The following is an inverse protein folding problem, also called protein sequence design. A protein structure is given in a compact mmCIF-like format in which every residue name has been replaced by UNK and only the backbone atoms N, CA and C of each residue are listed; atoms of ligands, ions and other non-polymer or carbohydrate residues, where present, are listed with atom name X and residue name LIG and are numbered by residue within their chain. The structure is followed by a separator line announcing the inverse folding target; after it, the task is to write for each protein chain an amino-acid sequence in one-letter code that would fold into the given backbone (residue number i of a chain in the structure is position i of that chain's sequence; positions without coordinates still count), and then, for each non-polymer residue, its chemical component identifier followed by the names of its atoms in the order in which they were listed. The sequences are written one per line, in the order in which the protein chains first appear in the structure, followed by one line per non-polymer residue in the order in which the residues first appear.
data_IF_163024291749
#
_entry.id   IF_163024291749
#
_cell.length_a   1.000
_cell.length_b   1.000
_cell.length_c   1.000
_cell.angle_alpha   90.00
_cell.angle_beta   90.00
_cell.angle_gamma   90.00
#
_symmetry.space_group_name_H-M   'P 1'
#
loop_
_entity.id
_entity.type
_entity.pdbx_description
1 polymer ?
#
# COMPACT_ATOMS: atom_id res chain seq x y z
N UNK A 1 -3.93 31.48 4.40
CA UNK A 1 -3.44 31.18 5.54
C UNK A 1 -5.22 30.97 6.47
N UNK A 2 -5.48 30.07 6.55
CA UNK A 2 -6.40 29.54 7.93
C UNK A 2 -5.76 28.41 8.88
N UNK A 3 -5.56 28.95 9.90
CA UNK A 3 -5.72 28.19 11.40
C UNK A 3 -6.33 27.19 11.50
N UNK A 4 -5.53 26.05 11.44
CA UNK A 4 -5.76 24.91 12.54
C UNK A 4 -6.48 25.10 13.78
N UNK A 5 -7.90 25.06 14.17
CA UNK A 5 -8.23 25.02 15.08
C UNK A 5 -8.37 23.71 15.91
N UNK A 6 -7.77 23.24 16.84
CA UNK A 6 -7.59 21.88 17.52
C UNK A 6 -8.61 21.90 18.35
N UNK A 7 -9.81 22.37 18.15
CA UNK A 7 -11.00 21.80 18.82
C UNK A 7 -12.05 20.33 18.33
N UNK A 8 -11.23 19.16 19.03
CA UNK A 8 -11.82 18.34 18.77
C UNK A 8 -12.98 18.27 20.35
N UNK A 9 -14.19 18.18 19.25
CA UNK A 9 -15.25 18.57 20.43
C UNK A 9 -15.59 16.48 21.11
N UNK A 10 -15.83 16.39 22.48
CA UNK A 10 -15.42 15.05 23.70
C UNK A 10 -17.11 14.71 23.12
N UNK A 11 -17.38 13.98 21.59
CA UNK A 11 -18.14 12.55 21.55
C UNK A 11 -18.44 11.55 23.01
N UNK A 12 -19.03 11.96 23.95
CA UNK A 12 -19.22 10.84 24.71
C UNK A 12 -20.46 10.39 24.27
N UNK A 13 -19.76 8.36 23.23
CA UNK A 13 -20.70 7.79 22.83
C UNK A 13 -20.51 6.39 24.09
N UNK A 14 -21.43 6.08 24.70
CA UNK A 14 -21.87 5.15 25.50
C UNK A 14 -21.64 4.14 24.82
N UNK A 15 -21.12 3.30 25.21
CA UNK A 15 -20.60 1.69 24.79
C UNK A 15 -21.37 0.91 23.51
N UNK A 16 -20.67 0.03 22.75
CA UNK A 16 -19.99 -1.65 23.72
C UNK A 16 -18.57 -1.41 22.85
N UNK A 17 -17.58 -1.94 24.07
CA UNK A 17 -16.36 -2.64 24.23
C UNK A 17 -15.31 -1.56 23.44
N UNK A 18 -14.91 -0.79 24.83
CA UNK A 18 -14.06 -0.20 24.93
C UNK A 18 -12.40 -0.83 25.18
N UNK A 19 -12.28 -1.73 24.58
CA UNK A 19 -11.07 -2.88 25.03
C UNK A 19 -9.60 -2.11 24.79
N UNK A 20 -9.34 -0.46 24.91
CA UNK A 20 -8.59 0.14 24.64
C UNK A 20 -8.05 0.49 23.21
N UNK A 21 -6.65 1.06 23.25
CA UNK A 21 -6.58 1.19 21.74
C UNK A 21 -5.98 0.18 21.45
N UNK A 22 -6.89 0.15 19.91
CA UNK A 22 -6.56 -0.95 18.55
C UNK A 22 -5.18 -1.84 19.12
N UNK A 23 -5.05 -2.56 19.14
CA UNK A 23 -3.80 -3.36 19.26
C UNK A 23 -3.17 -3.84 17.94
N UNK A 24 -3.60 -3.55 16.90
CA UNK A 24 -3.19 -3.43 15.34
C UNK A 24 -3.85 -2.18 14.77
N UNK A 25 -3.33 -1.02 14.33
CA UNK A 25 -3.65 -0.62 12.98
C UNK A 25 -3.32 -0.91 12.04
N UNK A 26 -4.55 -1.67 11.38
CA UNK A 26 -3.66 -2.22 10.04
C UNK A 26 -4.06 -1.67 9.20
N UNK A 27 -3.25 -0.95 7.91
CA UNK A 27 -3.42 -0.79 7.03
C UNK A 27 -5.18 -1.19 6.63
N UNK A 28 -5.98 0.14 6.35
CA UNK A 28 -7.43 -0.91 5.05
C UNK A 28 -7.04 -1.07 3.79
N UNK A 29 -5.96 -0.49 3.06
CA UNK A 29 -5.89 -0.81 1.67
C UNK A 29 -4.64 -2.68 1.66
N UNK A 30 -4.90 -3.19 2.92
CA UNK A 30 -3.85 -4.56 2.59
C UNK A 30 -4.81 -5.55 2.31
N UNK A 31 -6.42 -5.46 3.10
CA UNK A 31 -7.36 -6.29 2.71
C UNK A 31 -8.06 -6.21 0.94
N UNK A 32 -7.46 -5.14 0.32
CA UNK A 32 -8.00 -5.29 -0.78
C UNK A 32 -6.88 -5.61 -1.79
N UNK A 33 -5.70 -6.56 -1.30
CA UNK A 33 -4.86 -6.93 -2.40
C UNK A 33 -4.72 -8.47 -2.28
N UNK A 34 -5.06 -8.83 -3.78
CA UNK A 34 -5.18 -10.00 -3.91
C UNK A 34 -3.85 -10.97 -3.51
N UNK A 35 -4.26 -11.98 -3.03
CA UNK A 35 -3.60 -13.05 -2.24
C UNK A 35 -3.14 -12.68 -0.62
N UNK A 36 -3.59 -11.48 -0.32
CA UNK A 36 -3.45 -10.84 1.41
C UNK A 36 -3.72 -12.01 2.57
N UNK A 37 -5.29 -12.63 2.30
CA UNK A 37 -5.86 -13.45 3.26
C UNK A 37 -4.70 -14.90 3.04
N UNK A 38 -4.80 -15.58 2.10
CA UNK A 38 -3.88 -16.24 1.64
C UNK A 38 -2.48 -16.25 2.38
N UNK A 39 -1.82 -15.46 2.27
CA UNK A 39 -0.16 -14.89 2.84
C UNK A 39 -0.47 -14.62 4.29
N UNK A 40 -1.26 -14.33 4.75
CA UNK A 40 -1.78 -14.21 6.27
C UNK A 40 -1.73 -15.28 6.76
N UNK A 41 -2.65 -16.31 6.53
CA UNK A 41 -2.98 -17.77 6.82
C UNK A 41 -1.74 -18.41 7.01
N UNK A 42 -1.11 -18.65 5.80
CA UNK A 42 0.14 -18.94 5.46
C UNK A 42 1.29 -18.71 6.72
N UNK A 43 1.44 -17.45 6.41
CA UNK A 43 2.53 -17.10 7.63
C UNK A 43 1.81 -17.45 9.17
N UNK A 44 0.97 -17.19 9.30
CA UNK A 44 0.27 -17.32 10.81
C UNK A 44 0.84 -18.78 10.91
N UNK A 45 0.06 -19.93 10.35
CA UNK A 45 0.54 -21.15 10.47
C UNK A 45 1.83 -22.13 10.72
N UNK A 46 2.72 -20.89 9.70
CA UNK A 46 4.15 -21.33 9.75
C UNK A 46 5.16 -20.82 11.04
N UNK A 47 4.52 -19.94 11.79
CA UNK A 47 4.95 -19.41 12.80
C UNK A 47 4.68 -20.25 14.11
N UNK A 48 6.03 -20.88 14.33
CA UNK A 48 5.92 -22.17 15.84
C UNK A 48 6.77 -20.80 16.78
N UNK A 49 5.68 -20.22 18.09
CA UNK A 49 6.28 -19.34 18.94
C UNK A 49 5.90 -20.19 20.49
N UNK A 50 6.30 -20.69 21.25
CA UNK A 50 5.93 -21.63 22.65
C UNK A 50 5.96 -20.93 24.12
N UNK A 51 5.13 -20.61 24.22
CA UNK A 51 5.15 -19.99 25.11
C UNK A 51 3.85 -19.69 26.02
N UNK A 52 3.56 -18.85 26.94
CA UNK A 52 2.15 -18.63 27.43
C UNK A 52 0.92 -18.19 26.57
N UNK A 53 -0.01 -18.14 26.50
CA UNK A 53 -0.63 -17.63 25.25
C UNK A 53 -0.71 -16.52 24.77
N UNK A 54 -0.72 -15.63 25.76
CA UNK A 54 -0.69 -13.92 25.41
C UNK A 54 0.70 -13.46 24.79
N UNK A 55 1.69 -14.18 25.27
CA UNK A 55 2.84 -13.70 24.73
C UNK A 55 3.36 -14.46 23.29
N UNK A 56 2.83 -15.88 22.93
CA UNK A 56 2.57 -16.37 21.74
C UNK A 56 2.08 -15.75 20.98
N UNK A 57 0.74 -14.83 21.37
CA UNK A 57 -0.29 -13.91 20.99
C UNK A 57 0.27 -12.60 20.08
N UNK A 58 0.79 -12.46 21.08
CA UNK A 58 2.03 -10.59 21.09
C UNK A 58 2.62 -11.00 20.03
N UNK A 59 3.93 -12.02 20.23
CA UNK A 59 5.01 -12.41 19.19
C UNK A 59 4.57 -12.86 17.79
N UNK A 60 3.47 -13.65 17.76
CA UNK A 60 2.73 -13.46 16.17
C UNK A 60 2.28 -12.25 15.51
N UNK A 61 2.00 -11.82 16.21
CA UNK A 61 1.22 -10.61 15.57
C UNK A 61 2.37 -9.23 15.81
N UNK A 62 3.70 -9.38 16.15
CA UNK A 62 4.62 -8.39 15.63
C UNK A 62 5.17 -9.52 14.78
N UNK A 63 5.81 -10.24 14.52
CA UNK A 63 6.24 -11.12 13.13
C UNK A 63 5.26 -11.39 12.05
N UNK A 64 3.71 -11.15 12.39
CA UNK A 64 2.93 -11.37 10.74
C UNK A 64 2.88 -9.45 10.71
N UNK A 65 2.94 -8.70 11.22
CA UNK A 65 3.52 -7.30 10.93
C UNK A 65 4.58 -7.02 9.95
N UNK A 66 5.71 -7.45 10.58
CA UNK A 66 7.02 -7.35 9.97
C UNK A 66 7.02 -8.35 8.58
N UNK A 67 6.72 -9.41 8.18
CA UNK A 67 6.20 -10.17 6.85
C UNK A 67 5.15 -9.34 6.04
N UNK A 68 3.99 -8.84 6.46
CA UNK A 68 3.24 -8.22 5.84
C UNK A 68 3.75 -6.72 5.08
N UNK A 69 4.66 -5.71 6.08
CA UNK A 69 5.54 -4.83 5.53
C UNK A 69 6.30 -5.34 4.79
N UNK A 70 7.33 -6.31 4.43
CA UNK A 70 7.96 -6.77 3.84
C UNK A 70 7.65 -6.97 2.19
N UNK A 71 6.41 -7.84 2.42
CA UNK A 71 5.76 -8.13 1.18
C UNK A 71 4.48 -7.11 0.67
N UNK A 72 4.28 -6.26 1.36
CA UNK A 72 4.03 -4.79 0.49
C UNK A 72 5.30 -4.50 -0.10
N UNK A 73 5.88 -4.10 0.71
CA UNK A 73 7.44 -3.32 0.64
C UNK A 73 7.88 -3.94 -1.55
N UNK A 74 7.83 -5.21 -1.35
CA UNK A 74 8.67 -6.39 -2.42
C UNK A 74 7.29 -5.87 -3.59
N UNK A 75 6.18 -6.27 -3.14
CA UNK A 75 5.29 -5.71 -4.14
C UNK A 75 5.06 -4.43 -4.76
N UNK A 76 5.03 -3.37 -4.06
CA UNK A 76 5.36 -2.16 -4.38
C UNK A 76 6.17 -1.33 -5.08
N UNK A 77 7.52 -2.21 -4.47
CA UNK A 77 8.22 -1.67 -6.13
C UNK A 77 8.39 -2.54 -7.13
N UNK A 78 7.48 -3.49 -7.24
CA UNK A 78 7.50 -4.11 -8.89
C UNK A 78 6.10 -2.95 -9.40
N UNK A 79 5.48 -2.39 -8.22
CA UNK A 79 4.76 -1.34 -9.44
C UNK A 79 5.10 0.11 -9.86
N UNK A 80 6.18 0.43 -9.21
CA UNK A 80 6.73 1.82 -9.04
C UNK A 80 7.38 1.42 -10.83
N UNK A 81 8.49 0.26 -10.69
CA UNK A 81 9.09 0.24 -12.30
C UNK A 81 8.22 -0.50 -13.08
N UNK A 82 7.11 -0.77 -13.21
CA UNK A 82 6.03 -1.13 -13.89
C UNK A 82 5.32 0.44 -14.37
N UNK A 83 5.07 1.37 -13.34
CA UNK A 83 4.80 2.05 -14.02
C UNK A 83 5.78 3.26 -14.67
N UNK A 84 7.60 3.60 -13.85
CA UNK A 84 8.27 3.86 -15.00
C UNK A 84 8.29 3.33 -16.41
N UNK A 85 8.19 1.91 -16.49
CA UNK A 85 8.32 1.26 -17.74
C UNK A 85 7.28 1.91 -18.88
N UNK A 86 6.07 2.14 -18.15
CA UNK A 86 4.83 2.30 -18.85
C UNK A 86 5.20 3.87 -19.21
N UNK A 87 5.93 4.71 -18.33
CA UNK A 87 5.88 6.26 -18.78
C UNK A 87 7.01 6.41 -20.03
N UNK A 88 8.02 5.53 -19.91
CA UNK A 88 9.08 5.90 -20.85
C UNK A 88 8.21 5.22 -22.39
N UNK A 89 7.96 4.18 -22.07
CA UNK A 89 6.83 3.83 -23.51
C UNK A 89 6.10 4.75 -23.94
N UNK A 90 5.38 5.66 -23.04
CA UNK A 90 4.23 7.07 -23.71
C UNK A 90 5.71 8.04 -24.45
N UNK A 91 6.41 8.26 -23.46
CA UNK A 91 7.62 9.33 -23.95
C UNK A 91 8.27 9.05 -25.36
N UNK A 92 8.10 7.27 -25.44
CA UNK A 92 8.50 7.24 -27.07
C UNK A 92 7.80 7.17 -28.03
N UNK A 93 6.39 7.06 -27.44
CA UNK A 93 5.18 7.34 -28.91
C UNK A 93 5.05 8.80 -28.82
N UNK A 94 5.10 10.00 -27.85
CA UNK A 94 4.89 11.07 -27.69
C UNK A 94 5.67 11.58 -28.70
N UNK A 95 7.11 11.05 -28.71
CA UNK A 95 8.39 11.46 -29.57
C UNK A 95 8.29 11.60 -30.80
N UNK A 96 7.97 9.92 -31.43
CA UNK A 96 7.01 8.90 -32.65
C UNK A 96 6.31 10.44 -33.60
N UNK A 97 5.25 10.59 -32.33
CA UNK A 97 3.79 11.42 -33.23
C UNK A 97 4.13 12.59 -33.22
N UNK A 98 5.30 13.75 -32.53
CA UNK A 98 5.78 14.86 -32.90
C UNK A 98 6.86 15.12 -33.80
N UNK A 99 7.67 13.89 -34.27
CA UNK A 99 8.27 13.98 -35.22
C UNK A 99 7.56 13.41 -36.14
N UNK A 100 6.48 12.92 -36.69
CA UNK A 100 5.91 12.60 -37.72
C UNK A 100 4.83 13.51 -38.07
N UNK A 101 4.82 14.63 -37.06
CA UNK A 101 4.35 16.14 -37.32
C UNK A 101 5.05 16.88 -37.98
N UNK A 102 6.16 16.82 -37.12
CA UNK A 102 7.29 18.12 -38.25
C UNK A 102 7.48 17.21 -39.62
N UNK A 103 7.63 15.86 -39.65
CA UNK A 103 7.74 15.53 -41.59
C UNK A 103 6.71 16.24 -42.30
N UNK A 104 5.29 15.82 -41.90
CA UNK A 104 4.02 16.48 -42.72
C UNK A 104 4.04 17.66 -42.79
N UNK A 105 4.39 18.60 -41.61
CA UNK A 105 4.59 19.84 -41.61
C UNK A 105 5.69 20.63 -42.51
N UNK A 106 6.65 19.90 -42.49
CA UNK A 106 7.77 20.31 -43.69
C UNK A 106 7.15 19.84 -45.19
N UNK A 107 7.27 18.73 -45.12
CA UNK A 107 5.71 18.13 -46.60
C UNK A 107 4.77 18.88 -47.31
N UNK A 108 3.86 19.82 -46.71
CA UNK A 108 3.16 20.41 -46.92
C UNK A 108 3.84 22.19 -47.13
N UNK A 109 5.20 22.25 -46.79
CA UNK A 109 5.67 23.43 -47.61
C UNK A 109 6.39 23.51 -48.32
N UNK A 110 6.34 22.30 -49.35
CA UNK A 110 7.03 22.04 -50.23
C UNK A 110 6.29 21.60 -51.88
#
# INVERSE_FOLDING_TARGET
MRSLSDHCLLILSANEENWGSRPSRMLKCWSDVPGYKLFVKDKWNSLQVDDWGGFVLKEKFKMIKVTLKEWHLARTQNLSSKIDSLKARLSDLDLIDSNSQIYIDIFIQE
#
